data_IF_160394162475
#
_entry.id   IF_160394162475
#
_cell.length_a   1.000
_cell.length_b   1.000
_cell.length_c   1.000
_cell.angle_alpha   90.00
_cell.angle_beta   90.00
_cell.angle_gamma   90.00
#
_symmetry.space_group_name_H-M   'P 1'
#
loop_
_entity.id
_entity.type
_entity.pdbx_description
1 polymer ?
#
# COMPACT_ATOMS: atom_id res chain seq x y z
N UNK A 1 -26.33 -2.60 -9.39
CA UNK A 1 -26.63 -3.24 -7.86
C UNK A 1 -26.85 -2.51 -6.94
N UNK A 2 -27.39 -2.99 -5.66
CA UNK A 2 -27.67 -1.59 -4.68
C UNK A 2 -26.52 -1.68 -4.35
N UNK A 3 -26.75 -0.66 -2.78
CA UNK A 3 -25.52 -0.05 -1.96
C UNK A 3 -25.28 -1.62 -0.80
N UNK A 4 -26.62 -2.15 -0.75
CA UNK A 4 -27.00 -2.83 0.57
C UNK A 4 -25.90 -4.41 -0.50
N UNK A 5 -26.40 -4.89 -1.62
CA UNK A 5 -26.03 -5.72 -1.95
C UNK A 5 -24.48 -5.81 -2.65
N UNK A 6 -23.71 -4.77 -2.77
CA UNK A 6 -21.70 -4.13 -2.44
C UNK A 6 -21.62 -4.26 -1.32
N UNK A 7 -22.33 -3.77 -0.15
CA UNK A 7 -21.61 -4.28 0.91
C UNK A 7 -21.76 -5.52 1.39
N UNK A 8 -22.75 -6.81 1.32
CA UNK A 8 -22.61 -8.28 0.61
C UNK A 8 -21.72 -8.65 0.51
N UNK A 9 -21.73 -8.20 -0.90
CA UNK A 9 -20.08 -9.03 -1.98
C UNK A 9 -18.86 -8.54 -1.60
N UNK A 10 -18.47 -7.50 -0.26
CA UNK A 10 -17.67 -6.74 0.25
C UNK A 10 -17.51 -7.69 1.34
N UNK A 11 -18.21 -8.08 2.00
CA UNK A 11 -18.26 -8.55 3.38
C UNK A 11 -17.71 -9.77 2.86
N UNK A 12 -18.95 -10.71 2.10
CA UNK A 12 -18.08 -12.30 1.52
C UNK A 12 -16.98 -12.54 1.14
N UNK A 13 -16.53 -11.23 0.13
CA UNK A 13 -15.17 -11.68 -0.23
C UNK A 13 -13.91 -11.54 1.03
N UNK A 14 -14.00 -10.45 1.17
CA UNK A 14 -12.88 -10.51 2.96
C UNK A 14 -13.00 -11.27 3.63
N UNK A 15 -14.49 -11.97 4.49
CA UNK A 15 -14.54 -13.28 4.79
C UNK A 15 -13.71 -14.64 3.67
N UNK A 16 -14.41 -14.43 2.79
CA UNK A 16 -13.60 -15.89 1.96
C UNK A 16 -11.39 -15.67 2.01
N UNK A 17 -10.95 -14.23 1.75
CA UNK A 17 -9.62 -14.35 1.47
C UNK A 17 -8.97 -14.47 2.95
N UNK A 18 -9.71 -14.04 3.78
CA UNK A 18 -9.48 -14.22 5.38
C UNK A 18 -9.66 -15.81 5.56
N UNK A 19 -10.06 -16.48 5.61
CA UNK A 19 -10.61 -18.05 5.78
C UNK A 19 -9.44 -18.96 4.93
N UNK A 20 -9.66 -18.29 4.10
CA UNK A 20 -8.27 -19.29 2.78
C UNK A 20 -6.79 -18.82 3.30
N UNK A 21 -6.85 -17.63 3.78
CA UNK A 21 -5.42 -17.69 4.43
C UNK A 21 -5.05 -18.45 5.72
N UNK A 22 -6.18 -18.40 6.45
CA UNK A 22 -5.98 -19.45 7.53
C UNK A 22 -5.90 -20.81 7.31
N UNK A 23 -6.74 -21.70 6.23
CA UNK A 23 -6.70 -22.61 5.60
C UNK A 23 -5.62 -23.03 4.84
N UNK A 24 -4.86 -22.28 4.31
CA UNK A 24 -3.26 -22.66 3.41
C UNK A 24 -2.34 -22.47 4.45
N UNK A 25 -2.18 -22.26 5.80
CA UNK A 25 -1.28 -22.16 6.20
C UNK A 25 -1.02 -23.19 6.99
N UNK A 26 0.06 -23.99 6.97
CA UNK A 26 0.68 -24.48 7.88
C UNK A 26 0.72 -23.95 8.88
N UNK A 27 0.84 -24.83 10.47
CA UNK A 27 1.37 -23.91 12.16
C UNK A 27 2.63 -23.21 11.54
N UNK A 28 1.89 -22.01 12.43
CA UNK A 28 3.16 -20.59 11.67
C UNK A 28 4.22 -20.96 11.63
N UNK A 29 4.96 -21.36 10.41
CA UNK A 29 6.41 -21.89 11.17
C UNK A 29 7.08 -20.33 11.35
N UNK A 30 8.11 -20.37 12.34
CA UNK A 30 8.78 -19.38 13.15
C UNK A 30 10.01 -19.14 12.09
N UNK A 31 8.95 -18.51 11.09
CA UNK A 31 10.10 -17.83 10.19
C UNK A 31 11.26 -16.81 11.16
N UNK A 32 12.37 -16.69 10.52
CA UNK A 32 13.87 -15.86 11.36
C UNK A 32 12.89 -14.69 11.57
N UNK A 33 12.41 -13.89 10.62
CA UNK A 33 11.98 -12.56 10.37
C UNK A 33 10.63 -12.61 11.25
N UNK A 34 9.72 -13.57 11.56
CA UNK A 34 8.41 -13.84 12.88
C UNK A 34 8.93 -13.38 14.26
N UNK A 35 10.08 -14.55 14.45
CA UNK A 35 10.73 -14.60 15.83
C UNK A 35 11.47 -13.04 15.83
N UNK A 36 12.06 -12.81 14.97
CA UNK A 36 12.82 -11.35 15.28
C UNK A 36 12.29 -10.48 15.57
N UNK A 37 10.92 -10.34 14.93
CA UNK A 37 9.73 -8.76 15.32
C UNK A 37 8.71 -9.39 16.32
N UNK A 38 8.54 -10.51 16.97
CA UNK A 38 7.93 -11.10 17.94
C UNK A 38 9.33 -10.28 19.21
N UNK A 39 10.64 -10.89 19.10
CA UNK A 39 11.46 -10.08 20.36
C UNK A 39 11.39 -8.85 20.19
N UNK A 40 11.42 -8.40 19.38
CA UNK A 40 11.36 -6.67 19.48
C UNK A 40 10.03 -6.07 20.28
N UNK A 41 9.03 -6.64 20.01
CA UNK A 41 7.52 -6.69 19.88
C UNK A 41 7.80 -6.55 21.82
N UNK A 42 8.25 -7.85 22.17
CA UNK A 42 8.67 -8.45 23.88
C UNK A 42 9.27 -7.34 24.05
N UNK A 43 10.76 -6.94 23.90
CA UNK A 43 11.48 -5.35 24.22
C UNK A 43 10.59 -4.14 24.06
N UNK A 44 9.62 -4.05 23.43
CA UNK A 44 9.27 -2.65 23.49
C UNK A 44 7.77 -2.68 24.01
N UNK A 45 7.31 -3.75 24.92
CA UNK A 45 6.36 -4.34 26.04
C UNK A 45 7.22 -3.87 27.38
N UNK A 46 8.71 -4.34 27.49
CA UNK A 46 9.29 -4.19 28.56
C UNK A 46 10.04 -3.05 28.29
N UNK A 47 9.65 -1.90 27.47
CA UNK A 47 10.14 -0.59 27.48
C UNK A 47 11.23 -0.22 27.21
N UNK A 48 12.29 -1.25 26.53
CA UNK A 48 13.12 -1.08 25.86
C UNK A 48 13.39 -0.21 24.30
N UNK A 49 11.61 0.38 24.25
CA UNK A 49 12.18 1.41 22.83
C UNK A 49 11.25 -0.04 21.91
N UNK A 50 10.42 1.20 21.03
CA UNK A 50 9.18 0.06 19.89
C UNK A 50 10.25 0.41 18.86
N UNK A 51 11.23 -0.18 18.75
CA UNK A 51 11.97 0.42 17.40
C UNK A 51 12.05 -1.13 16.30
N UNK A 52 11.85 -0.78 15.02
CA UNK A 52 11.60 -1.65 13.61
C UNK A 52 13.21 -2.33 13.37
N UNK A 53 13.02 -3.66 12.72
CA UNK A 53 14.37 -3.93 12.49
C UNK A 53 15.38 -3.28 11.80
N UNK A 54 16.26 -3.78 11.82
CA UNK A 54 17.66 -2.86 10.63
C UNK A 54 17.12 -3.43 9.56
N UNK A 55 17.21 -2.85 8.09
CA UNK A 55 16.85 -3.33 6.61
C UNK A 55 17.85 -3.85 6.38
N UNK A 56 18.05 -4.38 4.87
CA UNK A 56 19.00 -4.85 4.27
C UNK A 56 19.58 -3.80 3.59
N UNK A 57 19.41 -2.15 3.62
CA UNK A 57 20.21 -1.62 3.75
C UNK A 57 20.91 -1.30 4.96
N UNK A 58 21.99 -0.20 4.65
CA UNK A 58 22.99 -0.53 5.65
C UNK A 58 23.13 0.99 6.24
N UNK A 59 22.07 1.07 7.57
CA UNK A 59 21.80 2.44 8.38
C UNK A 59 20.47 2.73 8.15
N UNK A 60 19.69 2.01 7.24
CA UNK A 60 18.10 2.25 7.25
C UNK A 60 17.30 1.54 8.29
N UNK A 61 16.44 1.62 8.87
CA UNK A 61 15.86 0.69 9.53
C UNK A 61 14.03 0.81 9.37
N UNK A 62 13.95 -0.41 9.52
CA UNK A 62 12.29 -0.68 9.66
C UNK A 62 11.52 1.06 10.57
N UNK A 63 10.34 0.99 10.24
CA UNK A 63 9.32 1.96 11.10
C UNK A 63 8.90 0.98 12.33
N UNK A 64 8.06 1.69 13.33
CA UNK A 64 7.78 0.70 14.46
C UNK A 64 6.25 0.51 14.41
N UNK A 65 5.85 1.00 13.39
CA UNK A 65 4.54 0.26 14.00
C UNK A 65 3.97 -1.25 14.00
N UNK A 66 4.50 -2.17 13.19
CA UNK A 66 4.84 -3.32 12.76
C UNK A 66 4.73 -4.37 14.36
N UNK A 67 6.39 -3.37 15.02
CA UNK A 67 6.54 -3.94 16.25
C UNK A 67 5.51 -3.69 17.35
N UNK A 68 4.81 -2.06 17.42
CA UNK A 68 3.62 -1.84 17.92
C UNK A 68 2.35 -2.38 18.04
N UNK A 69 2.29 -2.79 16.87
CA UNK A 69 1.12 -3.61 16.41
C UNK A 69 1.24 -5.02 17.01
N UNK A 70 2.56 -6.03 16.75
CA UNK A 70 2.88 -7.27 17.85
C UNK A 70 2.43 -7.14 19.56
N UNK A 71 3.19 -5.97 19.32
CA UNK A 71 3.48 -5.65 21.31
C UNK A 71 1.88 -5.49 21.97
N UNK A 72 1.23 -4.63 21.10
CA UNK A 72 -0.36 -4.56 21.79
C UNK A 72 -0.83 -5.71 21.59
N UNK A 73 -1.00 -6.69 20.38
CA UNK A 73 -1.35 -7.74 20.89
C UNK A 73 -0.97 -9.53 21.59
N UNK A 74 0.41 -9.03 21.69
CA UNK A 74 0.91 -9.93 22.68
C UNK A 74 0.92 -9.42 24.08
N UNK A 75 0.95 -8.47 24.12
CA UNK A 75 0.90 -7.28 25.65
C UNK A 75 -0.76 -7.42 25.83
N UNK A 76 -1.59 -7.93 24.84
CA UNK A 76 -3.34 -8.46 25.27
C UNK A 76 -3.46 -10.08 25.63
N UNK A 77 -2.30 -10.68 25.53
CA UNK A 77 -2.55 -12.28 25.43
C UNK A 77 -2.47 -12.94 24.43
N UNK A 78 -2.55 -12.22 23.30
CA UNK A 78 -2.83 -13.23 22.23
C UNK A 78 -1.91 -14.32 21.61
N UNK A 79 -1.76 -15.37 21.42
CA UNK A 79 -0.58 -16.69 20.98
C UNK A 79 -0.58 -15.93 19.45
N UNK A 80 0.38 -17.07 19.07
CA UNK A 80 1.03 -16.48 17.35
C UNK A 80 -0.28 -17.06 16.51
N UNK A 81 -0.87 -17.91 16.88
CA UNK A 81 -2.44 -18.30 16.20
C UNK A 81 -3.39 -17.09 16.07
N UNK A 82 -3.85 -16.73 17.28
CA UNK A 82 -4.97 -15.52 17.13
C UNK A 82 -4.07 -14.32 16.56
N UNK A 83 -2.80 -14.03 16.60
CA UNK A 83 -2.48 -12.84 16.23
C UNK A 83 -2.32 -13.33 14.30
N UNK A 84 -2.02 -14.61 13.64
CA UNK A 84 -2.31 -14.71 12.47
C UNK A 84 -3.89 -14.83 12.02
N UNK A 85 -4.54 -15.02 12.46
CA UNK A 85 -6.40 -14.82 13.03
C UNK A 85 -6.31 -13.28 12.28
N UNK A 86 -5.77 -12.74 13.09
CA UNK A 86 -5.87 -11.13 13.57
C UNK A 86 -5.73 -10.31 11.72
N UNK A 87 -4.65 -10.99 11.54
CA UNK A 87 -3.54 -10.34 10.47
C UNK A 87 -4.16 -10.88 8.72
N UNK A 88 -5.16 -12.65 8.96
CA UNK A 88 -5.60 -12.64 8.03
C UNK A 88 -6.88 -11.95 7.83
N UNK A 89 -7.43 -11.37 9.28
CA UNK A 89 -8.72 -10.45 8.80
C UNK A 89 -8.44 -9.25 8.11
N UNK A 90 -7.29 -8.33 8.71
CA UNK A 90 -6.96 -7.67 8.48
C UNK A 90 -6.69 -7.41 6.49
N UNK A 91 -5.89 -8.08 5.40
CA UNK A 91 -6.14 -8.82 4.84
C UNK A 91 -7.43 -9.21 4.12
N UNK A 92 -8.11 -9.88 4.42
CA UNK A 92 -9.63 -9.69 4.26
C UNK A 92 -10.50 -8.30 3.80
N UNK A 93 -9.94 -7.65 4.84
CA UNK A 93 -10.89 -6.30 4.80
C UNK A 93 -10.36 -5.27 3.77
N UNK A 94 -8.75 -5.72 3.34
CA UNK A 94 -8.23 -5.64 2.28
C UNK A 94 -8.67 -5.48 1.21
N UNK A 95 -8.58 -6.73 0.76
CA UNK A 95 -9.55 -6.96 -0.58
C UNK A 95 -10.82 -6.97 -0.47
N UNK A 96 -11.89 -6.74 0.18
CA UNK A 96 -13.09 -6.33 0.82
C UNK A 96 -13.17 -4.41 -0.35
N UNK A 97 -11.99 -3.88 0.37
CA UNK A 97 -11.77 -2.51 -0.39
C UNK A 97 -11.20 -2.66 -1.65
N UNK A 98 -10.37 -3.12 -2.47
CA UNK A 98 -10.09 -3.62 -3.32
C UNK A 98 -11.35 -4.10 -4.07
N UNK A 99 -12.07 -4.83 -3.64
CA UNK A 99 -13.51 -4.92 -4.83
C UNK A 99 -14.62 -4.11 -4.99
N UNK A 100 -14.67 -2.97 -3.40
CA UNK A 100 -14.99 -1.63 -3.79
C UNK A 100 -14.87 -0.56 -4.53
N UNK A 101 -13.20 -0.87 -4.66
CA UNK A 101 -12.36 0.35 -6.09
C UNK A 101 -12.63 -0.15 -7.34
N UNK A 102 -12.74 -1.61 -7.49
CA UNK A 102 -12.68 -1.98 -8.51
C UNK A 102 -14.17 -1.65 -9.30
N UNK A 103 -15.33 -2.08 -8.49
CA UNK A 103 -16.75 -1.62 -8.65
C UNK A 103 -16.85 -0.80 -9.63
N UNK A 104 -16.36 0.38 -9.22
CA UNK A 104 -16.81 1.81 -10.77
C UNK A 104 -15.97 1.21 -12.03
N UNK A 105 -14.98 0.59 -12.12
CA UNK A 105 -14.16 0.43 -13.01
C UNK A 105 -14.35 -0.51 -13.85
N UNK A 106 -15.33 -1.78 -13.34
CA UNK A 106 -15.50 -3.21 -14.07
C UNK A 106 -16.56 -3.90 -14.06
N UNK A 107 -16.68 -4.35 -14.56
CA UNK A 107 -18.08 -5.51 -14.39
C UNK A 107 -17.98 -6.51 -12.59
N UNK A 108 -19.10 -6.57 -11.98
CA UNK A 108 -19.02 -7.00 -10.72
C UNK A 108 -17.95 -8.41 -10.32
N UNK A 109 -18.52 -9.49 -11.45
CA UNK A 109 -17.65 -10.55 -11.31
C UNK A 109 -15.93 -10.42 -11.80
N UNK A 110 -15.67 -9.31 -12.64
CA UNK A 110 -14.41 -8.80 -12.74
C UNK A 110 -13.73 -8.17 -11.67
N UNK A 111 -14.91 -7.29 -10.93
CA UNK A 111 -14.07 -6.54 -9.98
C UNK A 111 -13.93 -7.59 -8.38
N UNK A 112 -14.80 -8.38 -8.88
CA UNK A 112 -14.07 -9.63 -7.55
C UNK A 112 -13.18 -10.77 -7.88
N UNK A 113 -12.67 -11.03 -9.39
CA UNK A 113 -11.37 -11.17 -9.53
C UNK A 113 -10.18 -10.39 -9.47
N UNK A 114 -10.27 -9.22 -9.43
CA UNK A 114 -9.13 -8.59 -9.26
C UNK A 114 -9.08 -8.19 -7.81
N UNK A 115 -10.04 -8.19 -6.64
CA UNK A 115 -10.08 -8.69 -5.17
C UNK A 115 -9.27 -9.59 -4.89
N UNK A 116 -9.59 -10.89 -5.36
CA UNK A 116 -8.98 -12.23 -5.19
C UNK A 116 -7.68 -12.15 -5.54
N UNK A 117 -7.62 -11.64 -6.83
CA UNK A 117 -5.69 -11.64 -7.49
C UNK A 117 -5.01 -10.95 -6.71
N UNK A 118 -5.54 -9.46 -6.14
CA UNK A 118 -4.70 -8.38 -5.10
C UNK A 118 -4.47 -9.57 -3.82
N UNK A 119 -5.42 -10.25 -3.65
CA UNK A 119 -5.09 -10.81 -2.00
C UNK A 119 -3.92 -12.25 -1.87
N UNK A 120 -4.19 -13.31 -3.91
CA UNK A 120 -3.30 -13.73 -3.61
C UNK A 120 -1.86 -13.62 -4.26
N UNK A 121 -1.51 -11.99 -5.25
CA UNK A 121 -0.23 -11.67 -5.21
C UNK A 121 0.22 -11.60 -4.19
N UNK A 122 -0.25 -10.63 -3.20
CA UNK A 122 0.29 -10.34 -2.11
C UNK A 122 0.57 -11.51 -0.97
N UNK A 123 -0.45 -12.79 -0.73
CA UNK A 123 0.81 -14.01 -0.32
C UNK A 123 1.47 -14.58 -0.77
N UNK A 124 1.45 -14.03 -1.92
CA UNK A 124 3.00 -14.71 -2.61
C UNK A 124 4.20 -13.99 -2.62
N UNK A 125 3.95 -12.33 -2.34
CA UNK A 125 5.14 -11.65 -2.55
C UNK A 125 5.56 -11.54 -0.67
N UNK A 126 5.00 -11.46 0.24
CA UNK A 126 4.80 -12.04 1.27
C UNK A 126 5.23 -12.98 2.36
N UNK A 127 5.54 -14.43 1.19
CA UNK A 127 5.96 -15.73 1.72
C UNK A 127 4.85 -16.37 2.79
N UNK A 128 3.52 -16.56 2.72
CA UNK A 128 2.47 -17.20 2.96
C UNK A 128 3.03 -18.60 4.13
N UNK A 129 2.73 -18.30 5.69
CA UNK A 129 1.89 -17.99 6.04
C UNK A 129 2.77 -16.18 6.85
N UNK A 130 1.90 -14.96 6.59
CA UNK A 130 1.74 -14.02 6.40
C UNK A 130 1.68 -13.30 7.99
N UNK A 131 3.05 -13.91 9.02
CA UNK A 131 3.06 -13.28 9.59
C UNK A 131 4.59 -12.42 10.54
N UNK A 132 5.09 -12.03 9.21
CA UNK A 132 6.69 -10.92 9.41
C UNK A 132 6.19 -10.09 8.79
N UNK A 133 7.03 -8.82 8.75
CA UNK A 133 7.13 -7.40 8.21
C UNK A 133 7.49 -7.93 6.39
N UNK A 134 6.18 -7.77 6.03
CA UNK A 134 5.28 -6.74 5.49
C UNK A 134 3.81 -7.60 5.57
N UNK A 135 3.35 -7.66 6.93
CA UNK A 135 1.80 -8.16 6.33
C UNK A 135 0.55 -7.43 6.57
N UNK A 136 0.91 -6.34 7.21
CA UNK A 136 0.29 -5.11 7.19
C UNK A 136 0.08 -4.27 5.59
N UNK A 137 0.88 -4.53 4.73
CA UNK A 137 1.36 -3.83 3.92
C UNK A 137 -0.39 -4.01 3.00
N UNK A 138 -1.18 -4.66 2.66
CA UNK A 138 -2.02 -5.12 2.13
C UNK A 138 -3.09 -3.93 2.61
N UNK A 139 -3.38 -3.67 4.00
CA UNK A 139 -4.74 -3.29 4.03
C UNK A 139 -3.77 -1.76 4.18
N UNK A 140 -3.06 -1.02 4.68
CA UNK A 140 -2.38 0.27 4.44
C UNK A 140 -2.39 0.55 2.67
N UNK A 141 -2.30 -0.33 1.75
CA UNK A 141 -2.19 0.28 0.71
C UNK A 141 -3.43 0.31 0.41
N UNK A 142 -4.97 -0.65 0.45
CA UNK A 142 -6.28 -0.58 0.40
C UNK A 142 -6.73 1.34 0.55
N UNK A 143 -6.06 1.88 2.34
CA UNK A 143 -6.03 2.90 2.15
C UNK A 143 -5.86 3.87 1.94
N UNK A 144 -4.14 3.93 1.07
CA UNK A 144 -3.88 4.59 0.11
C UNK A 144 -4.76 4.28 -1.12
N UNK A 145 -4.77 3.75 -1.58
CA UNK A 145 -5.56 3.63 -2.90
C UNK A 145 -7.09 4.06 -2.98
N UNK A 146 -7.47 3.84 -1.85
CA UNK A 146 -9.04 4.62 -1.69
C UNK A 146 -8.85 6.38 -1.57
N UNK A 147 -8.36 6.59 -0.83
CA UNK A 147 -7.43 8.17 -0.87
C UNK A 147 -6.90 8.33 -2.30
N UNK A 148 -6.26 7.86 -3.07
CA UNK A 148 -5.62 8.43 -4.57
C UNK A 148 -6.82 8.26 -5.10
N UNK A 149 -7.50 7.53 -5.69
CA UNK A 149 -8.77 7.29 -6.53
C UNK A 149 -9.91 8.31 -5.77
N UNK A 150 -9.93 8.29 -5.02
CA UNK A 150 -11.07 9.38 -4.22
C UNK A 150 -10.55 10.89 -5.15
N UNK A 151 -9.55 10.99 -4.56
CA UNK A 151 -8.68 12.00 -5.19
C UNK A 151 -9.14 12.50 -6.85
N UNK A 152 -8.76 11.67 -7.60
CA UNK A 152 -8.70 11.25 -9.07
C UNK A 152 -10.61 11.74 -9.35
N UNK A 153 -11.26 11.02 -9.16
CA UNK A 153 -12.93 11.17 -8.92
C UNK A 153 -13.57 12.57 -8.68
N UNK A 154 -13.35 12.77 -7.15
CA UNK A 154 -13.70 14.00 -6.57
C UNK A 154 -12.89 14.79 -6.47
N UNK A 155 -11.74 15.30 -6.05
CA UNK A 155 -10.87 15.99 -6.22
C UNK A 155 -11.13 16.59 -4.74
N UNK A 156 -11.71 15.90 -3.70
CA UNK A 156 -11.59 16.78 -2.54
C UNK A 156 -10.47 16.54 -1.40
N UNK A 157 -10.00 17.67 -0.43
CA UNK A 157 -9.14 17.52 0.75
C UNK A 157 -9.19 16.40 1.44
N UNK A 158 -10.68 15.72 2.12
CA UNK A 158 -10.28 14.79 2.84
C UNK A 158 -10.10 12.93 2.00
N UNK A 159 -10.14 13.35 0.70
CA UNK A 159 -9.24 11.92 0.36
C UNK A 159 -7.86 12.62 0.34
N UNK A 160 -7.61 13.44 0.10
CA UNK A 160 -6.02 13.68 0.62
C UNK A 160 -5.67 13.44 1.90
N UNK A 161 -6.46 13.69 2.68
CA UNK A 161 -6.10 12.82 3.96
C UNK A 161 -5.89 11.89 4.27
N UNK A 162 -7.13 10.80 3.73
CA UNK A 162 -7.03 9.56 3.53
C UNK A 162 -5.65 9.09 2.77
N UNK A 163 -5.17 9.60 1.73
CA UNK A 163 -4.09 9.32 1.29
C UNK A 163 -2.79 9.70 1.48
N UNK A 164 -2.85 10.78 2.93
CA UNK A 164 -1.88 10.84 3.25
C UNK A 164 -1.39 9.71 4.32
N UNK A 165 -2.45 9.51 5.42
CA UNK A 165 -3.00 8.18 6.23
C UNK A 165 -2.29 6.92 5.56
N UNK A 166 -2.64 6.77 4.10
CA UNK A 166 -2.58 5.25 3.77
C UNK A 166 -0.64 5.60 3.34
N UNK A 167 -0.15 6.49 3.05
CA UNK A 167 1.25 6.92 2.94
C UNK A 167 1.84 6.55 3.77
N UNK A 168 1.66 7.23 5.50
CA UNK A 168 2.10 6.55 6.41
C UNK A 168 2.01 5.29 6.81
N UNK A 169 0.89 5.15 7.25
CA UNK A 169 0.91 3.35 7.08
C UNK A 169 1.31 2.68 6.07
N UNK A 170 1.78 2.65 4.83
CA UNK A 170 2.74 2.11 4.24
C UNK A 170 4.08 2.19 4.12
N UNK A 171 4.58 3.28 5.01
CA UNK A 171 6.08 3.86 5.03
C UNK A 171 6.21 3.33 6.51
N UNK A 172 5.23 3.09 7.63
CA UNK A 172 5.14 2.60 8.72
C UNK A 172 5.42 0.89 9.01
N UNK A 173 4.58 0.35 7.90
CA UNK A 173 4.68 -0.96 7.55
C UNK A 173 6.03 -1.53 7.38
N UNK A 174 6.39 -1.08 5.71
CA UNK A 174 7.50 -1.21 5.28
C UNK A 174 8.40 0.03 4.65
N UNK A 175 9.64 0.53 5.04
CA UNK A 175 10.58 1.62 5.00
C UNK A 175 10.66 2.06 3.18
N UNK A 176 10.38 1.26 2.34
CA UNK A 176 9.83 1.41 1.03
C UNK A 176 8.61 1.94 0.47
N UNK A 177 7.77 1.54 1.26
CA UNK A 177 6.96 2.56 1.33
C UNK A 177 6.39 4.02 1.20
N UNK A 178 7.88 4.40 1.85
CA UNK A 178 8.21 5.93 1.82
C UNK A 178 8.19 6.61 -0.06
N UNK A 179 8.17 5.56 -0.65
CA UNK A 179 8.22 5.91 -2.35
C UNK A 179 6.73 6.62 -2.60
N UNK A 180 5.84 5.88 -2.30
CA UNK A 180 4.26 6.01 -2.46
C UNK A 180 4.16 7.68 -2.01
N UNK A 181 4.79 8.40 -0.97
CA UNK A 181 4.92 10.08 -1.04
C UNK A 181 4.69 10.64 -2.23
N UNK A 182 5.34 10.04 -3.20
CA UNK A 182 5.56 10.86 -4.93
C UNK A 182 4.05 10.64 -4.80
N UNK A 183 3.39 9.55 -5.13
CA UNK A 183 2.52 9.43 -6.07
C UNK A 183 1.34 10.66 -5.24
N UNK A 184 1.32 10.53 -3.71
CA UNK A 184 0.91 11.64 -2.88
C UNK A 184 0.28 12.72 -3.86
N UNK A 185 1.80 13.51 -3.99
CA UNK A 185 2.14 14.60 -4.68
C UNK A 185 1.73 14.38 -5.74
N UNK A 186 2.12 13.65 -6.97
CA UNK A 186 1.42 13.31 -8.34
C UNK A 186 -0.15 13.49 -8.39
N UNK A 187 -0.89 12.75 -7.50
CA UNK A 187 -1.88 12.55 -7.71
C UNK A 187 -3.15 14.20 -7.14
N UNK A 188 -2.53 14.94 -5.95
CA UNK A 188 -2.74 15.59 -5.46
C UNK A 188 -2.65 16.93 -6.64
N UNK A 189 -1.77 17.19 -7.02
CA UNK A 189 -1.23 18.55 -8.02
C UNK A 189 -2.14 18.22 -9.18
N UNK A 190 -2.42 16.96 -9.31
CA UNK A 190 -3.19 16.03 -10.69
C UNK A 190 -4.66 16.93 -10.61
N UNK A 191 -5.13 16.18 -9.60
CA UNK A 191 -6.70 16.12 -9.45
C UNK A 191 -7.35 16.59 -8.40
N UNK A 192 -6.47 17.62 -7.29
CA UNK A 192 -7.35 17.90 -6.34
C UNK A 192 -7.65 19.40 -6.72
N UNK A 193 -9.34 19.46 -6.41
CA UNK A 193 -9.70 21.30 -6.82
C UNK A 193 -8.91 22.38 -5.93
N UNK A 194 -8.37 22.00 -5.08
CA UNK A 194 -7.17 23.28 -4.51
C UNK A 194 -6.06 22.48 -3.78
N UNK A 195 -5.60 22.17 -4.86
CA UNK A 195 -3.84 21.14 -4.59
C UNK A 195 -3.04 22.09 -3.40
N UNK A 196 -3.10 23.24 -3.05
CA UNK A 196 -2.68 23.78 -1.88
C UNK A 196 -2.95 22.98 -0.65
N UNK A 197 -4.28 23.34 -0.46
CA UNK A 197 -5.21 22.60 0.72
C UNK A 197 -4.78 21.20 0.78
N UNK A 198 -5.35 20.66 -0.13
CA UNK A 198 -5.27 19.20 -0.04
C UNK A 198 -3.89 18.37 0.44
N UNK A 199 -2.39 19.12 -1.04
CA UNK A 199 -1.46 18.84 -0.02
C UNK A 199 -1.00 19.05 1.37
N UNK A 200 -1.30 20.34 1.85
CA UNK A 200 -1.14 20.14 3.12
C UNK A 200 -1.71 19.64 4.04
N UNK A 201 -2.95 19.31 4.27
CA UNK A 201 -3.56 18.08 4.78
C UNK A 201 -3.29 16.76 4.30
N UNK A 202 -2.87 16.33 3.47
CA UNK A 202 -2.00 15.50 3.15
C UNK A 202 -0.57 14.94 4.15
N UNK A 203 -0.19 15.88 3.74
CA UNK A 203 1.20 16.10 4.41
C UNK A 203 1.42 16.10 5.53
N UNK A 204 0.51 16.80 6.18
CA UNK A 204 0.16 17.06 7.88
C UNK A 204 -0.19 15.84 8.58
N UNK A 205 -1.51 14.91 7.78
CA UNK A 205 -1.37 13.76 8.36
C UNK A 205 -0.34 12.41 8.34
N UNK A 206 0.26 12.92 6.92
CA UNK A 206 1.38 11.73 6.87
C UNK A 206 2.40 12.03 8.13
N UNK A 207 2.77 13.53 8.21
CA UNK A 207 4.09 13.45 9.03
C UNK A 207 3.32 13.86 10.74
N UNK A 208 2.18 13.90 11.11
CA UNK A 208 1.75 13.22 12.46
C UNK A 208 1.61 12.00 12.50
N UNK A 209 0.76 11.15 11.89
CA UNK A 209 1.46 9.83 11.73
C UNK A 209 3.13 9.26 12.33
N UNK A 210 3.82 9.87 10.96
CA UNK A 210 5.24 9.41 11.39
C UNK A 210 5.70 9.89 12.67
N UNK A 211 5.31 11.19 13.34
CA UNK A 211 5.90 11.75 14.55
C UNK A 211 5.11 10.90 15.91
N UNK A 212 4.17 10.74 15.61
CA UNK A 212 3.62 9.95 16.15
C UNK A 212 4.26 8.57 16.41
N UNK A 213 4.10 8.03 15.47
CA UNK A 213 5.00 6.36 15.50
C UNK A 213 6.45 6.43 15.30
N UNK A 214 6.70 6.96 14.96
CA UNK A 214 8.39 6.26 14.75
C UNK A 214 9.32 7.81 14.87
N UNK A 215 9.07 8.39 15.48
CA UNK A 215 10.15 9.74 15.73
C UNK A 215 11.10 8.79 15.59
N UNK A 216 12.16 8.05 16.23
CA UNK A 216 13.46 7.33 16.92
C UNK A 216 13.67 7.04 15.09
N UNK A 217 12.94 5.91 14.23
CA UNK A 217 13.39 5.36 13.12
C UNK A 217 13.74 6.81 12.03
N UNK A 218 12.98 7.42 12.07
CA UNK A 218 12.40 8.77 11.14
C UNK A 218 14.28 9.61 11.41
N UNK A 219 14.77 9.89 12.56
CA UNK A 219 15.65 10.75 12.69
C UNK A 219 17.12 9.92 12.60
N UNK A 220 16.79 8.51 12.56
CA UNK A 220 17.70 7.48 12.47
C UNK A 220 18.35 7.33 10.49
N UNK A 221 17.04 7.10 9.68
CA UNK A 221 16.80 7.33 8.63
C UNK A 221 17.02 8.76 7.72
N UNK A 222 16.87 9.54 8.45
CA UNK A 222 17.03 10.78 7.79
C UNK A 222 18.68 11.38 7.74
N UNK A 223 19.50 10.83 8.29
CA UNK A 223 21.05 10.21 8.87
C UNK A 223 21.77 9.35 8.36
N UNK A 224 20.82 8.40 7.38
CA UNK A 224 21.86 7.25 6.55
C UNK A 224 22.02 8.02 5.19
N UNK A 225 23.24 7.25 5.13
CA UNK A 225 24.01 7.53 3.82
C UNK A 225 23.51 7.35 2.49
N UNK A 226 22.52 6.62 2.39
CA UNK A 226 21.68 6.36 1.21
C UNK A 226 20.16 6.99 0.92
N UNK A 227 20.34 7.11 2.19
CA UNK A 227 18.88 8.51 2.07
C UNK A 227 19.42 9.79 1.36
N UNK A 228 20.59 10.28 2.31
CA UNK A 228 20.99 11.80 1.57
C UNK A 228 21.32 11.74 0.55
N UNK A 229 22.59 10.48 0.08
CA UNK A 229 23.08 10.49 -1.61
C UNK A 229 22.81 9.88 -2.05
N UNK A 230 21.26 9.24 -2.05
CA UNK A 230 20.68 8.46 -3.22
C UNK A 230 18.60 9.27 -3.13
N UNK A 231 18.50 8.50 -2.16
CA UNK A 231 17.21 8.39 -1.76
C UNK A 231 16.45 9.88 -1.75
N UNK A 232 17.15 10.97 -1.39
CA UNK A 232 17.17 12.74 -1.38
C UNK A 232 16.86 13.35 -2.63
N UNK A 233 18.02 13.22 -3.83
CA UNK A 233 18.16 13.62 -5.17
C UNK A 233 17.17 12.74 -5.52
N UNK A 234 17.10 11.38 -5.83
CA UNK A 234 15.85 10.68 -6.81
C UNK A 234 14.47 11.48 -6.48
N UNK A 235 14.55 11.76 -4.70
CA UNK A 235 13.11 12.18 -4.70
C UNK A 235 12.78 13.38 -4.92
N UNK A 236 14.08 14.69 -5.15
CA UNK A 236 14.02 15.66 -5.66
C UNK A 236 13.48 16.14 -7.47
N UNK A 237 14.24 14.97 -7.52
CA UNK A 237 14.44 14.54 -9.40
C UNK A 237 12.82 14.21 -9.78
N UNK A 238 12.39 13.28 -9.08
CA UNK A 238 10.96 12.79 -8.68
C UNK A 238 10.02 13.82 -8.74
N UNK A 239 10.02 15.07 -7.66
CA UNK A 239 8.86 15.77 -7.52
C UNK A 239 8.84 16.49 -8.60
N UNK A 240 10.45 17.17 -9.01
CA UNK A 240 10.17 18.01 -10.27
C UNK A 240 9.74 17.07 -11.66
N UNK A 241 10.06 15.62 -11.87
CA UNK A 241 8.84 15.01 -12.75
C UNK A 241 7.67 15.08 -12.22
N UNK A 242 7.31 14.68 -11.37
CA UNK A 242 5.90 15.21 -10.79
C UNK A 242 5.04 16.19 -11.04
N UNK A 243 6.07 17.36 -11.08
CA UNK A 243 4.78 18.52 -11.85
C UNK A 243 4.60 18.73 -13.53
N UNK A 244 5.93 17.87 -14.15
CA UNK A 244 5.31 17.44 -15.39
C UNK A 244 4.86 16.50 -15.88
N UNK A 245 4.74 15.39 -15.14
CA UNK A 245 3.57 14.42 -15.36
C UNK A 245 2.33 15.07 -14.84
N UNK A 246 1.90 15.73 -13.84
CA UNK A 246 0.70 16.48 -13.22
C UNK A 246 0.31 17.01 -14.39
N UNK A 247 1.14 17.62 -15.09
CA UNK A 247 0.30 18.96 -16.17
C UNK A 247 -0.08 17.58 -17.53
N UNK A 248 0.46 16.74 -17.98
CA UNK A 248 0.05 15.55 -18.23
C UNK A 248 -0.68 14.79 -18.35
N UNK A 249 -0.88 14.54 -17.29
CA UNK A 249 -1.85 14.04 -16.46
C UNK A 249 -3.25 14.43 -16.93
N UNK A 250 -3.32 15.96 -16.38
CA UNK A 250 -4.89 16.48 -16.64
C UNK A 250 -5.12 16.62 -18.14
N UNK A 251 -4.24 16.48 -19.14
CA UNK A 251 -4.80 16.49 -20.45
C UNK A 251 -6.09 15.13 -20.57
N UNK A 252 -5.98 13.76 -19.53
CA UNK A 252 -7.14 12.80 -20.01
C UNK A 252 -8.33 13.10 -19.37
N UNK A 253 -8.86 14.55 -19.88
CA UNK A 253 -9.97 14.64 -19.79
C UNK A 253 -10.91 14.97 -18.45
N UNK A 254 -12.10 15.32 -18.38
CA UNK A 254 -13.37 15.60 -16.89
C UNK A 254 -13.59 14.05 -16.67
N UNK A 255 -13.46 12.69 -17.18
CA UNK A 255 -14.04 11.37 -16.88
C UNK A 255 -13.47 10.80 -15.97
N UNK A 256 -13.78 10.62 -14.76
CA UNK A 256 -13.93 10.21 -13.63
C UNK A 256 -12.92 8.94 -13.46
N UNK A 257 -13.38 7.53 -14.49
CA UNK A 257 -13.05 6.51 -14.80
C UNK A 257 -11.61 6.74 -15.47
N UNK A 258 -11.26 7.46 -16.52
CA UNK A 258 -9.57 7.67 -17.30
C UNK A 258 -8.92 8.24 -16.19
N UNK A 259 -9.39 9.07 -15.01
CA UNK A 259 -8.54 9.88 -14.23
C UNK A 259 -8.27 8.25 -13.42
N UNK A 260 -9.05 7.57 -12.83
CA UNK A 260 -8.44 6.25 -12.15
C UNK A 260 -7.67 5.61 -13.02
N UNK A 261 -7.60 4.98 -13.88
CA UNK A 261 -6.88 3.98 -14.95
C UNK A 261 -5.54 5.18 -14.75
N UNK A 262 -5.80 6.13 -15.22
CA UNK A 262 -4.24 6.75 -15.42
C UNK A 262 -3.53 6.67 -13.92
N UNK A 263 -4.28 6.95 -12.72
CA UNK A 263 -3.62 6.98 -11.36
C UNK A 263 -3.08 5.55 -10.84
N UNK A 264 -3.62 4.64 -11.47
CA UNK A 264 -2.87 3.38 -11.21
C UNK A 264 -2.15 3.14 -12.04
N UNK A 265 -2.51 3.54 -13.37
CA UNK A 265 -1.05 3.49 -14.58
C UNK A 265 0.56 3.96 -13.79
N UNK A 266 -0.08 5.10 -13.65
CA UNK A 266 1.14 5.85 -12.66
C UNK A 266 1.87 5.19 -11.37
N UNK A 267 0.51 4.85 -10.77
CA UNK A 267 1.19 4.06 -9.55
C UNK A 267 1.59 3.09 -9.59
N UNK A 268 1.73 2.20 -10.43
CA UNK A 268 2.32 0.92 -11.30
C UNK A 268 3.44 0.84 -11.49
N UNK A 269 3.57 1.98 -12.22
CA UNK A 269 4.65 2.71 -12.84
C UNK A 269 6.11 3.17 -12.10
N UNK A 270 5.88 3.98 -10.68
CA UNK A 270 6.12 4.67 -9.77
C UNK A 270 6.76 3.38 -8.72
N UNK A 271 5.71 2.11 -8.37
CA UNK A 271 5.91 1.11 -7.48
C UNK A 271 6.88 0.18 -8.12
N UNK A 272 6.86 0.47 -9.34
CA UNK A 272 7.60 -1.17 -10.21
C UNK A 272 9.16 -0.05 -10.64
N UNK A 273 9.48 0.66 -10.99
CA UNK A 273 10.58 1.53 -11.68
C UNK A 273 11.22 2.07 -10.23
N UNK A 274 10.94 2.95 -9.31
CA UNK A 274 11.58 2.84 -8.22
C UNK A 274 12.13 2.34 -7.51
N UNK A 275 12.02 1.14 -6.87
CA UNK A 275 12.68 -0.18 -6.53
C UNK A 275 13.73 -1.11 -7.47
N UNK A 276 13.42 -0.63 -8.64
CA UNK A 276 14.00 -1.36 -9.91
C UNK A 276 15.56 -0.28 -9.93
N UNK A 277 15.17 0.89 -10.07
CA UNK A 277 16.12 1.79 -9.70
C UNK A 277 17.23 1.56 -8.65
N UNK A 278 16.60 1.69 -7.76
CA UNK A 278 17.20 1.58 -6.38
C UNK A 278 18.00 0.17 -6.22
N UNK A 279 17.40 -0.82 -6.50
CA UNK A 279 18.04 -2.21 -7.05
C UNK A 279 19.36 -2.16 -8.21
N UNK A 280 19.28 -1.75 -9.23
CA UNK A 280 20.20 -1.47 -10.34
C UNK A 280 21.42 -0.07 -9.79
N UNK A 281 20.85 0.37 -9.13
CA UNK A 281 21.95 1.83 -8.69
C UNK A 281 22.73 1.28 -7.23
N UNK A 282 22.48 0.03 -6.37
CA UNK A 282 22.93 0.06 -5.44
C UNK A 282 23.54 -1.75 -5.98
N UNK A 283 23.38 -2.18 -6.45
CA UNK A 283 23.96 -3.73 -7.16
C UNK A 283 23.03 -4.86 -6.01
N UNK A 284 22.07 -4.43 -4.90
CA UNK A 284 21.13 -5.33 -4.17
C UNK A 284 20.01 -5.77 -4.94
N UNK A 285 20.00 -7.12 -4.90
CA UNK A 285 18.24 -7.83 -5.17
C UNK A 285 17.49 -7.55 -4.17
N UNK A 286 16.73 -7.63 -5.28
CA UNK A 286 15.24 -7.21 -4.38
C UNK A 286 14.04 -8.81 -4.55
N UNK A 287 13.93 -8.92 -3.36
CA UNK A 287 12.88 -9.23 -2.94
C UNK A 287 11.07 -9.36 -3.71
N UNK A 288 9.97 -10.24 -4.06
CA UNK A 288 9.11 -8.98 -4.22
C UNK A 288 8.40 -8.80 -3.39
N UNK A 289 8.51 -8.22 -2.15
CA UNK A 289 7.91 -7.69 -1.22
C UNK A 289 8.06 -6.67 -1.05
N UNK A 290 9.33 -5.36 -2.31
CA UNK A 290 9.95 -4.00 -2.30
C UNK A 290 8.85 -3.92 -3.65
N UNK A 291 7.67 -4.82 -4.12
CA UNK A 291 6.94 -4.39 -5.13
C UNK A 291 5.36 -4.18 -5.12
N UNK A 292 5.53 -4.34 -3.38
CA UNK A 292 4.11 -4.46 -2.86
C UNK A 292 3.02 -3.47 -3.04
N UNK A 293 3.71 -2.18 -3.35
CA UNK A 293 2.54 -1.04 -3.48
C UNK A 293 2.32 -1.26 -5.21
N UNK A 294 3.05 -2.20 -5.75
CA UNK A 294 2.30 -2.12 -6.97
C UNK A 294 1.27 -3.37 -7.07
N UNK A 295 1.04 -4.21 -6.27
CA UNK A 295 0.29 -4.75 -6.41
C UNK A 295 -1.26 -5.09 -6.70
N UNK A 296 -1.92 -3.46 -6.08
CA UNK A 296 -3.48 -2.92 -5.82
C UNK A 296 -3.56 -2.48 -7.01
N UNK A 297 -2.23 -1.73 -7.50
CA UNK A 297 -2.51 -1.07 -9.23
C UNK A 297 -2.57 -2.09 -10.13
N UNK A 298 -1.68 -3.32 -10.42
CA UNK A 298 -1.43 -3.90 -11.65
C UNK A 298 -3.26 -5.26 -11.45
N UNK A 299 -3.60 -5.90 -9.80
CA UNK A 299 -4.94 -6.08 -10.10
C UNK A 299 -6.01 -5.45 -10.65
N UNK A 300 -6.33 -3.97 -10.30
CA UNK A 300 -7.25 -3.24 -10.89
C UNK A 300 -6.90 -3.04 -12.45
N UNK A 301 -5.79 -2.85 -12.86
CA UNK A 301 -5.31 -2.64 -14.36
C UNK A 301 -5.42 -3.91 -15.32
N UNK A 302 -5.20 -5.06 -14.53
CA UNK A 302 -5.47 -6.99 -15.17
C UNK A 302 -6.98 -6.69 -15.57
N UNK A 303 -7.90 -6.04 -14.63
CA UNK A 303 -9.18 -6.45 -14.36
C UNK A 303 -9.98 -5.68 -15.35
N UNK A 304 -9.74 -4.21 -15.75
CA UNK A 304 -9.80 -3.47 -16.45
C UNK A 304 -9.43 -4.40 -18.01
N UNK A 305 -8.28 -4.73 -18.42
CA UNK A 305 -7.94 -4.89 -19.10
C UNK A 305 -8.59 -6.48 -19.70
N UNK A 306 -9.02 -7.11 -18.58
CA UNK A 306 -9.85 -8.03 -19.17
C UNK A 306 -11.15 -7.81 -19.40
N UNK A 307 -11.94 -6.88 -19.11
CA UNK A 307 -13.27 -6.42 -19.24
C UNK A 307 -13.01 -6.06 -20.93
N UNK A 308 -12.11 -5.53 -21.09
CA UNK A 308 -11.93 -5.00 -22.57
C UNK A 308 -11.80 -6.26 -23.52
N UNK A 309 -11.17 -6.94 -23.19
CA UNK A 309 -11.15 -7.88 -23.77
C UNK A 309 -12.16 -8.91 -24.16
N UNK A 310 -12.97 -8.79 -23.48
CA UNK A 310 -14.42 -9.67 -23.08
C UNK A 310 -15.62 -9.17 -24.21
N UNK A 311 -15.51 -7.18 -24.15
CA UNK A 311 -16.22 -6.87 -24.80
C UNK A 311 -15.37 -5.97 -25.98
N UNK A 312 -15.46 -6.53 -27.37
CA UNK A 312 -14.80 -6.16 -28.33
C UNK A 312 -15.84 -5.05 -28.91
N UNK A 313 -15.14 -3.55 -28.99
CA UNK A 313 -16.47 -2.55 -29.36
C UNK A 313 -16.98 -3.14 -30.36
N UNK A 314 -18.59 -2.92 -30.25
CA UNK A 314 -19.46 -3.18 -31.62
C UNK A 314 -18.88 -2.16 -33.01
N UNK A 315 -17.91 -1.40 -32.48
CA UNK A 315 -17.61 -0.19 -33.74
C UNK A 315 -16.71 -0.65 -34.32
N UNK A 316 -16.01 -2.12 -34.24
CA UNK A 316 -14.97 -2.96 -34.66
C UNK A 316 -15.78 -4.18 -35.50
N UNK A 317 -17.13 -4.54 -35.55
CA UNK A 317 -17.47 -5.08 -36.35
C UNK A 317 -17.20 -4.52 -38.12
N UNK A 318 -16.65 -5.19 -39.14
CA UNK A 318 -15.69 -5.05 -40.49
C UNK A 318 -17.60 -4.19 -41.05
#
# INVERSE_FOLDING_TARGET
>A
MSAARWRLWAALCGALVAIALIAIGPPPSLHEDTLRDLLLARDCLAGRGCLGASTSFPGLRQHGLWVRFLAALTGGGLDVAAIHLVISIANGLAAAVVLRLAAPLVAASTAFAAALASAALFALACDAPVLWNPSLAPLSQAVLYAGLLGLARAGGWPHAALAGLGVALVTEVHVAGALTLALLVIVVVAYARRPALALAVGLAVFFAVEALASREPIAQNLGAPVIVRVLLPLWAAGLTWCGLWAGWLRRFGDEPRARAIVVLVVSLGVATAAPLAGAVATGHFLDARYFLAGVIPAALLGAVALERWRRPSADQQP
#
